data_IF_093754533897
#
_entry.id   IF_093754533897
#
_cell.length_a   1.000
_cell.length_b   1.000
_cell.length_c   1.000
_cell.angle_alpha   90.00
_cell.angle_beta   90.00
_cell.angle_gamma   90.00
#
_symmetry.space_group_name_H-M   'P 1'
#
loop_
_entity.id
_entity.type
_entity.pdbx_description
1 polymer ?
#
# COMPACT_ATOMS: atom_id res chain seq x y z
N UNK A 1 -81.35 -35.42 -32.16
CA UNK A 1 -79.81 -36.32 -32.82
C UNK A 1 -78.78 -35.63 -32.24
N UNK A 2 -77.72 -36.41 -31.07
CA UNK A 2 -76.98 -36.10 -30.09
C UNK A 2 -75.28 -37.47 -30.27
N UNK A 3 -74.77 -36.91 -31.42
CA UNK A 3 -73.49 -37.72 -31.48
C UNK A 3 -71.81 -37.41 -30.93
N UNK A 4 -71.34 -37.79 -29.74
CA UNK A 4 -70.31 -37.64 -29.83
C UNK A 4 -69.43 -37.69 -27.94
N UNK A 5 -69.51 -39.00 -27.88
CA UNK A 5 -68.01 -39.67 -26.65
C UNK A 5 -67.48 -41.00 -26.82
N UNK A 6 -66.34 -40.23 -27.55
CA UNK A 6 -65.51 -41.46 -27.82
C UNK A 6 -64.06 -40.73 -27.21
N UNK A 7 -63.17 -40.68 -26.25
CA UNK A 7 -61.78 -41.62 -25.30
C UNK A 7 -61.14 -41.27 -26.61
N UNK A 8 -59.91 -41.11 -26.41
CA UNK A 8 -58.81 -41.74 -25.06
C UNK A 8 -57.99 -41.06 -25.67
N UNK A 9 -56.36 -40.76 -24.64
CA UNK A 9 -54.96 -40.99 -24.64
C UNK A 9 -54.35 -39.75 -23.96
N UNK A 10 -53.65 -39.45 -22.96
CA UNK A 10 -52.52 -38.99 -22.58
C UNK A 10 -51.30 -40.22 -22.58
N UNK A 11 -50.28 -40.10 -23.48
CA UNK A 11 -49.22 -39.04 -22.19
C UNK A 11 -47.85 -38.21 -23.05
N UNK A 12 -47.44 -37.57 -22.73
CA UNK A 12 -46.46 -36.76 -22.92
C UNK A 12 -45.48 -36.10 -22.33
N UNK A 13 -44.76 -35.77 -22.00
CA UNK A 13 -43.44 -34.70 -21.52
C UNK A 13 -43.20 -34.91 -19.70
N UNK A 14 -42.99 -36.11 -19.21
CA UNK A 14 -42.10 -36.13 -18.29
C UNK A 14 -40.84 -35.32 -19.15
N UNK A 15 -40.25 -34.08 -18.45
CA UNK A 15 -39.33 -33.62 -18.56
C UNK A 15 -38.75 -31.93 -17.96
N UNK A 16 -39.07 -31.50 -17.71
CA UNK A 16 -39.38 -29.81 -17.43
C UNK A 16 -38.79 -29.58 -15.90
N UNK A 17 -38.17 -30.23 -14.64
CA UNK A 17 -37.76 -29.51 -13.52
C UNK A 17 -36.55 -29.96 -13.88
N UNK A 18 -35.92 -29.49 -14.51
CA UNK A 18 -34.14 -29.94 -14.95
C UNK A 18 -33.65 -28.31 -15.15
N UNK A 19 -33.57 -27.39 -13.72
CA UNK A 19 -32.03 -26.69 -13.36
C UNK A 19 -32.21 -25.63 -13.75
N UNK A 20 -33.28 -24.79 -13.13
CA UNK A 20 -33.46 -23.38 -13.05
C UNK A 20 -32.21 -23.03 -11.57
N UNK A 21 -30.96 -23.79 -12.13
CA UNK A 21 -30.17 -23.26 -11.22
C UNK A 21 -30.31 -21.72 -11.08
N UNK A 22 -31.12 -20.78 -10.43
CA UNK A 22 -30.93 -19.37 -10.24
C UNK A 22 -29.45 -19.04 -10.05
N UNK A 23 -28.77 -18.92 -10.90
CA UNK A 23 -27.52 -17.84 -11.01
C UNK A 23 -27.68 -16.85 -10.12
N UNK A 24 -27.23 -16.57 -9.10
CA UNK A 24 -27.44 -15.65 -7.62
C UNK A 24 -26.27 -14.51 -8.48
N UNK A 25 -26.72 -13.21 -8.59
CA UNK A 25 -25.93 -12.44 -9.10
C UNK A 25 -24.96 -12.39 -8.33
N UNK A 26 -23.74 -12.80 -8.64
CA UNK A 26 -22.21 -12.57 -8.02
C UNK A 26 -22.49 -10.77 -7.38
N UNK A 27 -22.99 -10.77 -6.00
CA UNK A 27 -22.65 -9.27 -5.65
C UNK A 27 -21.45 -8.66 -6.46
N UNK A 28 -21.36 -8.06 -7.10
CA UNK A 28 -20.08 -7.34 -7.78
C UNK A 28 -20.06 -5.99 -7.03
N UNK A 29 -19.35 -5.97 -5.72
CA UNK A 29 -18.96 -4.92 -4.90
C UNK A 29 -18.23 -3.59 -6.20
N UNK A 30 -19.34 -3.08 -6.20
CA UNK A 30 -18.92 -1.58 -7.28
C UNK A 30 -18.37 -0.91 -6.32
N UNK A 31 -17.16 -0.99 -5.73
CA UNK A 31 -16.29 -0.12 -5.83
C UNK A 31 -16.12 0.95 -5.90
N UNK A 32 -16.84 2.42 -6.03
CA UNK A 32 -16.74 3.48 -6.91
C UNK A 32 -15.38 3.85 -6.03
N UNK A 33 -14.37 4.10 -7.19
CA UNK A 33 -13.11 4.46 -6.52
C UNK A 33 -13.00 6.01 -7.36
N UNK A 34 -12.77 6.61 -5.88
CA UNK A 34 -13.04 8.15 -5.98
C UNK A 34 -11.58 8.54 -6.91
N UNK A 35 -11.20 8.60 -7.70
CA UNK A 35 -10.32 8.96 -8.42
C UNK A 35 -9.44 10.39 -7.88
N UNK A 36 -10.20 11.03 -7.25
CA UNK A 36 -9.47 11.84 -7.09
C UNK A 36 -8.64 11.82 -5.81
N UNK A 37 -9.69 11.08 -4.96
CA UNK A 37 -8.44 10.79 -3.65
C UNK A 37 -7.75 9.46 -4.34
N UNK A 38 -7.91 9.22 -4.95
CA UNK A 38 -6.81 7.86 -5.07
C UNK A 38 -5.59 8.86 -5.75
N UNK A 39 -5.75 9.76 -6.61
CA UNK A 39 -4.42 10.43 -7.17
C UNK A 39 -3.78 11.58 -6.36
N UNK A 40 -4.85 11.75 -5.38
CA UNK A 40 -3.66 12.78 -3.78
C UNK A 40 -3.20 11.32 -3.40
N UNK A 41 -3.46 10.45 -2.93
CA UNK A 41 -2.84 9.28 -2.20
C UNK A 41 -1.85 9.10 -2.67
N UNK A 42 -1.88 8.78 -3.98
CA UNK A 42 -0.24 8.22 -4.74
C UNK A 42 0.41 8.99 -4.73
N UNK A 43 -0.15 10.71 -5.11
CA UNK A 43 1.39 11.53 -4.87
C UNK A 43 1.81 12.07 -3.17
N UNK A 44 0.88 11.80 -2.54
CA UNK A 44 1.18 11.55 -0.63
C UNK A 44 2.46 10.75 -0.67
N UNK A 45 2.27 9.52 -1.03
CA UNK A 45 3.28 8.42 -0.94
C UNK A 45 4.24 8.02 -1.64
N UNK A 46 4.39 8.88 -2.61
CA UNK A 46 5.60 8.82 -3.53
C UNK A 46 6.45 10.07 -3.01
N UNK A 47 5.84 11.49 -2.79
CA UNK A 47 6.39 12.36 -1.66
C UNK A 47 7.42 11.64 -0.48
N UNK A 48 6.49 10.82 -0.06
CA UNK A 48 6.46 10.26 1.18
C UNK A 48 7.92 9.68 1.55
N UNK A 49 7.56 8.67 0.21
CA UNK A 49 8.93 7.61 -0.09
C UNK A 49 10.15 8.28 -0.48
N UNK A 50 9.83 9.68 -1.42
CA UNK A 50 11.33 10.23 -1.53
C UNK A 50 11.58 11.15 -0.60
N UNK A 51 10.94 11.65 0.06
CA UNK A 51 11.58 12.67 1.20
C UNK A 51 11.82 11.34 2.20
N UNK A 52 11.77 10.22 2.49
CA UNK A 52 12.00 9.25 3.44
C UNK A 52 13.76 9.38 2.94
N UNK A 53 13.88 8.88 1.56
CA UNK A 53 14.97 8.00 1.39
C UNK A 53 16.19 9.64 0.90
N UNK A 54 15.64 10.97 0.93
CA UNK A 54 16.41 11.90 1.12
C UNK A 54 17.06 11.99 2.61
N UNK A 55 16.36 12.12 3.78
CA UNK A 55 16.12 11.83 4.63
C UNK A 55 17.01 10.76 5.27
N UNK A 56 17.39 9.77 4.50
CA UNK A 56 18.56 8.59 4.99
C UNK A 56 20.11 8.93 4.30
N UNK A 57 19.97 9.60 3.37
CA UNK A 57 20.78 10.26 2.86
C UNK A 57 21.67 11.43 3.24
N UNK A 58 20.86 12.39 4.03
CA UNK A 58 21.55 13.62 4.82
C UNK A 58 21.66 12.88 6.14
N UNK A 59 20.97 12.11 7.02
CA UNK A 59 21.87 10.71 7.93
C UNK A 59 23.14 10.83 7.57
N UNK A 60 23.81 10.12 6.01
CA UNK A 60 24.91 9.13 6.24
C UNK A 60 25.66 10.58 5.50
N UNK A 61 25.55 11.69 5.45
CA UNK A 61 26.18 12.77 5.02
C UNK A 61 26.59 13.44 6.61
N UNK A 62 25.98 13.57 7.55
CA UNK A 62 26.01 13.64 9.02
C UNK A 62 26.92 12.51 9.82
N UNK A 63 27.04 11.30 9.65
CA UNK A 63 27.80 9.86 10.02
C UNK A 63 29.06 10.01 8.98
N UNK A 64 29.42 10.06 7.81
CA UNK A 64 30.56 10.43 6.96
C UNK A 64 31.08 11.98 7.46
N UNK A 65 30.61 13.15 7.77
CA UNK A 65 31.00 14.22 8.48
C UNK A 65 31.95 13.66 9.83
N UNK A 66 31.64 12.49 10.35
CA UNK A 66 31.86 12.66 12.01
C UNK A 66 33.52 12.48 12.24
N UNK A 67 34.13 13.16 13.05
CA UNK A 67 35.32 13.06 13.21
C UNK A 67 36.09 11.89 13.50
N UNK A 68 36.99 11.63 12.89
CA UNK A 68 37.59 9.89 12.80
C UNK A 68 39.43 10.21 13.65
N UNK A 69 39.74 9.99 14.54
CA UNK A 69 41.38 9.47 14.88
C UNK A 69 42.58 9.97 13.76
N UNK A 70 42.00 9.88 12.68
CA UNK A 70 43.11 9.99 11.87
C UNK A 70 42.36 11.58 11.06
N UNK A 71 41.88 12.40 11.41
CA UNK A 71 41.73 13.35 10.60
C UNK A 71 42.92 14.59 11.32
N UNK A 72 42.69 15.92 10.89
CA UNK A 72 43.54 16.50 11.11
C UNK A 72 42.22 17.84 11.64
N UNK A 73 42.60 17.72 13.12
CA UNK A 73 41.67 18.87 13.86
C UNK A 73 42.28 20.19 13.92
N UNK A 74 43.67 21.02 14.02
CA UNK A 74 44.02 21.86 14.07
C UNK A 74 44.38 22.29 15.83
N UNK A 75 43.56 23.36 15.68
CA UNK A 75 43.51 23.76 17.02
C UNK A 75 42.67 23.29 17.91
N UNK A 76 41.45 22.41 17.95
CA UNK A 76 40.20 22.21 18.14
C UNK A 76 40.67 20.95 19.54
N UNK A 77 40.27 21.42 20.83
CA UNK A 77 40.57 20.42 21.94
C UNK A 77 39.95 18.99 21.75
N UNK A 78 40.22 18.07 22.18
CA UNK A 78 39.60 16.69 22.58
C UNK A 78 38.40 16.93 22.75
N UNK A 79 37.69 17.78 23.47
CA UNK A 79 35.84 18.35 24.26
C UNK A 79 34.88 18.73 23.01
N UNK A 80 36.28 19.88 22.14
CA UNK A 80 35.35 20.43 21.10
C UNK A 80 35.22 19.43 20.04
N UNK A 81 36.01 18.55 20.06
CA UNK A 81 35.86 17.18 18.83
C UNK A 81 34.58 16.15 19.17
N UNK A 82 34.39 16.24 20.31
CA UNK A 82 33.91 15.11 21.14
C UNK A 82 32.26 15.66 20.73
N UNK A 83 32.29 16.99 21.43
CA UNK A 83 31.11 17.71 21.05
C UNK A 83 30.40 17.76 20.17
N UNK A 84 31.27 18.20 18.73
CA UNK A 84 31.06 18.33 17.37
C UNK A 84 30.44 16.74 16.67
N UNK A 85 31.49 15.44 17.64
CA UNK A 85 30.53 14.36 16.89
C UNK A 85 29.27 13.82 17.85
N UNK A 86 29.05 14.76 18.52
CA UNK A 86 27.84 13.86 19.52
C UNK A 86 26.59 14.79 19.02
N UNK A 87 26.67 16.29 18.26
CA UNK A 87 25.94 16.74 17.51
C UNK A 87 26.01 16.16 15.83
N UNK A 88 26.47 15.93 15.45
CA UNK A 88 26.67 14.97 14.55
C UNK A 88 25.78 13.76 14.72
N UNK A 89 26.26 13.17 15.45
CA UNK A 89 25.47 12.02 15.48
C UNK A 89 23.49 12.15 16.06
N UNK A 90 23.59 13.13 17.06
CA UNK A 90 21.93 13.38 17.12
C UNK A 90 21.54 13.76 15.96
N UNK A 91 22.10 14.69 14.80
CA UNK A 91 21.33 15.09 13.84
C UNK A 91 20.95 13.91 12.80
N UNK A 92 22.00 12.54 12.52
CA UNK A 92 21.91 11.62 11.89
C UNK A 92 20.75 10.69 12.26
N UNK A 93 20.79 10.81 13.96
CA UNK A 93 19.52 9.80 14.33
C UNK A 93 18.06 10.97 14.10
N UNK A 94 18.25 12.40 14.32
CA UNK A 94 16.99 12.70 14.11
C UNK A 94 16.63 12.69 12.48
N UNK A 95 17.45 12.51 11.93
CA UNK A 95 16.98 12.28 10.07
C UNK A 95 16.19 10.77 10.06
N UNK A 96 17.17 9.98 10.74
CA UNK A 96 16.80 8.34 10.39
C UNK A 96 14.99 7.97 11.25
N UNK A 97 14.70 9.13 12.34
CA UNK A 97 13.67 8.88 12.89
C UNK A 97 12.64 9.69 11.81
N UNK A 98 13.19 10.51 11.12
CA UNK A 98 12.45 11.40 10.24
C UNK A 98 11.63 10.59 9.33
N UNK A 99 12.43 9.70 8.61
CA UNK A 99 12.09 9.31 7.79
C UNK A 99 11.52 7.72 7.94
N UNK A 100 11.44 7.10 9.20
CA UNK A 100 10.78 6.18 9.66
C UNK A 100 9.41 7.16 9.65
N UNK A 101 9.27 7.71 10.67
CA UNK A 101 7.99 8.20 10.24
C UNK A 101 7.20 8.45 9.24
N UNK A 102 8.17 9.26 8.11
CA UNK A 102 7.01 9.44 6.41
C UNK A 102 6.79 8.05 5.95
N UNK A 103 7.59 7.13 6.63
CA UNK A 103 7.21 5.52 5.77
C UNK A 103 5.91 5.29 6.38
N UNK A 104 6.15 5.33 7.75
CA UNK A 104 4.74 4.85 8.94
C UNK A 104 3.72 5.61 8.97
N UNK A 105 3.84 6.81 8.86
CA UNK A 105 2.38 7.70 8.36
C UNK A 105 2.18 7.31 7.24
N UNK A 106 2.14 6.80 6.32
CA UNK A 106 2.09 6.46 5.04
C UNK A 106 1.40 4.76 4.58
N UNK A 107 2.33 4.02 5.26
CA UNK A 107 2.18 2.40 5.16
C UNK A 107 0.84 2.29 5.74
N UNK A 108 0.27 2.55 6.86
CA UNK A 108 -1.10 2.22 7.29
C UNK A 108 -2.52 2.51 6.48
N UNK A 109 -2.29 3.03 4.98
CA UNK A 109 -3.40 3.80 4.40
C UNK A 109 -3.93 1.79 2.95
N UNK A 110 -3.11 0.94 2.99
CA UNK A 110 -3.49 0.21 2.12
C UNK A 110 -3.90 -1.25 2.90
N UNK A 111 -5.08 -1.73 3.16
CA UNK A 111 -5.60 -2.74 3.05
C UNK A 111 -4.77 -3.70 2.20
N UNK A 112 -4.56 -4.93 2.83
CA UNK A 112 -3.54 -5.49 2.04
C UNK A 112 -4.32 -6.28 1.08
N UNK A 113 -5.37 -6.16 0.27
CA UNK A 113 -6.05 -6.43 -0.68
C UNK A 113 -5.92 -5.33 -2.03
N UNK A 114 -5.24 -4.58 -2.03
CA UNK A 114 -4.96 -3.12 -2.85
C UNK A 114 -3.81 -3.29 -3.40
N UNK A 115 -2.50 -3.79 -2.41
CA UNK A 115 -1.52 -4.30 -2.70
C UNK A 115 -1.47 -5.60 -3.38
N UNK A 116 -2.23 -6.64 -3.04
CA UNK A 116 -2.39 -7.36 -3.65
C UNK A 116 -2.84 -7.54 -5.28
N UNK A 117 -3.96 -6.60 -5.29
CA UNK A 117 -4.00 -6.47 -6.90
C UNK A 117 -3.10 -5.57 -7.58
N UNK A 118 -2.81 -4.61 -7.22
CA UNK A 118 -1.06 -3.97 -7.83
C UNK A 118 -0.62 -5.06 -8.52
N UNK A 119 -0.15 -6.18 -7.58
CA UNK A 119 0.75 -7.17 -7.96
C UNK A 119 0.29 -7.93 -8.81
N UNK A 120 -0.99 -8.29 -8.72
CA UNK A 120 -1.57 -9.23 -10.13
C UNK A 120 -1.35 -8.32 -11.45
N UNK A 121 -1.26 -7.43 -11.46
CA UNK A 121 -1.69 -6.47 -12.47
C UNK A 121 0.05 -5.86 -13.39
N UNK A 122 1.19 -6.27 -12.40
CA UNK A 122 1.90 -5.80 -12.88
C UNK A 122 3.09 -7.32 -13.75
#
# INVERSE_FOLDING_TARGET
MNKGRLSEATPASSGEEARHQRTQPRRQSAYVVDAENFRRRVLQDALAEGLAATFDRRAALFEWARPRPTDFRGSATPAEVAERDARLRADADRCRRHADLLLQTHADAYADEVRQVLREVA
#
